data_IF_957678959626
#
_entry.id   IF_957678959626
#
_cell.length_a   1.000
_cell.length_b   1.000
_cell.length_c   1.000
_cell.angle_alpha   90.00
_cell.angle_beta   90.00
_cell.angle_gamma   90.00
#
_symmetry.space_group_name_H-M   'P 1'
#
loop_
_entity.id
_entity.type
_entity.pdbx_description
1 polymer ?
#
# COMPACT_ATOMS: atom_id res chain seq x y z
N UNK A 1 7.05 -9.71 5.43
CA UNK A 1 5.34 -9.28 6.10
C UNK A 1 5.44 -9.56 7.51
N UNK A 2 4.67 -8.54 8.06
CA UNK A 2 4.58 -8.53 9.54
C UNK A 2 3.02 -7.93 9.58
N UNK A 3 2.69 -8.70 10.63
CA UNK A 3 1.23 -8.68 11.17
C UNK A 3 0.64 -8.35 12.50
N UNK A 4 0.15 -7.10 13.28
CA UNK A 4 -0.57 -7.06 14.06
C UNK A 4 -2.01 -7.14 14.05
N UNK A 5 -2.25 -8.23 15.46
CA UNK A 5 -3.54 -8.54 15.69
C UNK A 5 -3.82 -7.79 16.38
N UNK A 6 -5.86 -7.44 16.56
CA UNK A 6 -6.37 -6.49 17.74
C UNK A 6 -7.77 -7.12 17.56
N UNK A 7 -8.49 -8.13 18.19
CA UNK A 7 -10.02 -7.18 18.19
C UNK A 7 -10.72 -7.49 16.78
N UNK A 8 -10.53 -9.13 16.08
CA UNK A 8 -10.98 -8.96 14.58
C UNK A 8 -10.43 -7.63 13.93
N UNK A 9 -9.13 -7.25 13.92
CA UNK A 9 -8.57 -6.54 12.83
C UNK A 9 -7.43 -6.77 12.94
N UNK A 10 -6.60 -6.93 11.50
CA UNK A 10 -5.06 -7.43 10.95
C UNK A 10 -4.60 -6.64 10.73
N UNK A 11 -3.66 -5.43 10.90
CA UNK A 11 -2.46 -4.77 10.59
C UNK A 11 -1.57 -5.42 10.01
N UNK A 12 -1.46 -5.18 8.51
CA UNK A 12 -0.26 -6.04 7.52
C UNK A 12 0.76 -5.06 7.22
N UNK A 13 1.64 -5.24 7.50
CA UNK A 13 2.78 -4.52 6.99
C UNK A 13 3.20 -5.55 5.55
N UNK A 14 3.69 -5.01 4.42
CA UNK A 14 3.58 -6.10 3.53
C UNK A 14 4.79 -5.36 2.78
N UNK A 15 5.88 -6.02 2.44
CA UNK A 15 6.98 -5.29 1.79
C UNK A 15 6.79 -6.07 0.26
N UNK A 16 7.19 -5.19 -0.58
CA UNK A 16 7.44 -5.90 -2.30
C UNK A 16 8.21 -4.82 -2.64
N UNK A 17 9.33 -6.41 -3.72
CA UNK A 17 10.24 -5.79 -4.86
C UNK A 17 9.42 -6.09 -5.72
N UNK A 18 9.12 -4.79 -6.08
CA UNK A 18 9.07 -4.47 -8.03
C UNK A 18 9.88 -4.25 -8.76
N UNK A 19 10.41 -5.54 -9.84
CA UNK A 19 10.85 -5.25 -10.81
C UNK A 19 10.83 -6.03 -12.24
N UNK A 20 10.50 -4.70 -12.65
CA UNK A 20 9.60 -4.55 -14.36
C UNK A 20 10.42 -3.30 -15.27
N UNK A 21 9.96 -3.45 -16.15
CA UNK A 21 10.27 -2.58 -17.09
C UNK A 21 9.32 -1.06 -17.71
N UNK A 22 9.89 -0.15 -17.37
CA UNK A 22 9.33 0.87 -17.62
C UNK A 22 8.51 0.89 -19.49
N UNK A 23 7.37 1.96 -19.38
CA UNK A 23 7.26 1.71 -20.94
C UNK A 23 8.03 2.34 -21.98
N UNK A 24 9.35 3.13 -21.57
CA UNK A 24 10.00 3.77 -22.44
C UNK A 24 11.32 2.38 -22.60
N UNK A 25 10.75 1.27 -21.80
CA UNK A 25 12.07 -0.34 -21.83
C UNK A 25 12.87 -0.35 -21.05
N UNK A 26 13.01 1.05 -19.83
CA UNK A 26 14.21 1.13 -19.11
C UNK A 26 13.55 0.21 -17.60
N UNK A 27 14.46 -0.47 -17.09
CA UNK A 27 14.75 -1.26 -15.74
C UNK A 27 13.91 -0.45 -14.83
N UNK A 28 12.87 -0.81 -14.26
CA UNK A 28 12.28 -0.01 -12.63
C UNK A 28 12.52 -0.93 -11.59
N UNK A 29 13.37 -1.16 -10.76
CA UNK A 29 13.74 -1.79 -9.69
C UNK A 29 13.41 -0.63 -8.53
N UNK A 30 12.34 -1.38 -7.60
CA UNK A 30 12.25 -0.30 -6.59
C UNK A 30 11.22 -1.10 -5.23
N UNK A 31 11.74 -1.29 -3.94
CA UNK A 31 11.13 -2.26 -3.08
C UNK A 31 9.95 -1.08 -2.13
N UNK A 32 8.40 -1.47 -2.25
CA UNK A 32 7.56 -0.99 -1.97
C UNK A 32 6.77 -1.39 -0.29
N UNK A 33 6.85 -0.55 0.65
CA UNK A 33 6.31 -0.87 1.80
C UNK A 33 4.68 -0.27 2.06
N UNK A 34 3.73 -1.69 1.75
CA UNK A 34 2.70 -1.02 1.85
C UNK A 34 1.81 -1.07 3.13
N UNK A 35 1.00 -0.88 3.74
CA UNK A 35 0.21 -0.78 4.70
C UNK A 35 -1.10 -1.46 5.06
N UNK A 36 -1.78 -2.58 5.48
CA UNK A 36 -3.00 -3.33 4.77
C UNK A 36 -3.93 -3.21 6.44
N UNK A 37 -4.68 -3.20 6.41
CA UNK A 37 -6.40 -3.19 7.53
C UNK A 37 -7.35 -4.16 7.01
N UNK A 38 -6.90 -5.09 7.73
CA UNK A 38 -8.07 -6.17 7.40
C UNK A 38 -9.06 -6.55 8.65
N UNK A 39 -10.30 -6.68 8.72
CA UNK A 39 -11.13 -6.88 9.72
C UNK A 39 -12.10 -7.82 9.17
N UNK A 40 -12.12 -9.09 10.43
CA UNK A 40 -12.68 -9.80 10.17
C UNK A 40 -14.65 -9.54 10.76
N UNK A 41 -15.34 -9.68 9.57
CA UNK A 41 -16.84 -9.98 9.24
C UNK A 41 -16.94 -11.24 8.58
N UNK A 42 -18.49 -11.57 9.32
CA UNK A 42 -18.87 -12.86 9.05
C UNK A 42 -18.21 -13.91 8.86
N UNK A 43 -17.43 -14.21 9.74
CA UNK A 43 -16.17 -15.29 9.84
C UNK A 43 -15.04 -14.84 8.92
N UNK A 44 -14.83 -13.84 7.52
CA UNK A 44 -13.99 -13.65 6.40
C UNK A 44 -13.26 -12.57 6.98
N UNK A 45 -11.79 -12.44 6.29
CA UNK A 45 -10.94 -11.05 6.11
C UNK A 45 -11.43 -10.45 5.03
N UNK A 46 -11.62 -8.96 5.14
CA UNK A 46 -12.01 -7.89 4.01
C UNK A 46 -11.00 -7.33 4.86
N UNK A 47 -10.22 -6.71 3.71
CA UNK A 47 -9.55 -5.79 3.34
C UNK A 47 -10.45 -4.05 3.42
N UNK A 48 -10.20 -3.53 4.41
CA UNK A 48 -10.67 -2.02 5.06
C UNK A 48 -10.24 -1.49 4.45
N UNK A 49 -8.30 -1.30 4.87
CA UNK A 49 -8.14 -0.29 4.06
C UNK A 49 -6.73 -0.73 2.94
N UNK A 50 -6.81 -0.64 2.06
CA UNK A 50 -5.51 -0.98 0.52
C UNK A 50 -5.36 0.64 0.43
N UNK A 51 -3.89 0.38 1.49
CA UNK A 51 -2.59 1.73 0.99
C UNK A 51 -1.28 0.47 0.75
N UNK A 52 -0.88 0.89 -0.62
CA UNK A 52 -0.21 0.48 -1.34
C UNK A 52 1.57 1.13 -0.73
N UNK A 53 1.10 2.34 -0.34
CA UNK A 53 2.58 3.07 0.23
C UNK A 53 2.72 3.08 1.19
N UNK A 54 2.32 2.58 2.52
CA UNK A 54 2.35 2.47 4.02
C UNK A 54 2.75 3.79 3.91
N UNK A 55 4.06 4.36 5.25
CA UNK A 55 3.90 5.26 5.59
C UNK A 55 4.49 6.22 4.95
N UNK A 56 5.18 6.07 3.73
CA UNK A 56 6.01 6.79 2.66
C UNK A 56 5.16 8.08 2.09
N UNK A 57 3.16 8.10 2.09
CA UNK A 57 2.50 9.22 2.18
C UNK A 57 3.10 10.19 3.21
N UNK A 58 3.44 10.28 4.69
CA UNK A 58 3.86 10.73 5.24
C UNK A 58 5.47 11.56 5.06
N UNK A 59 6.20 10.43 3.96
CA UNK A 59 7.40 10.81 4.05
C UNK A 59 7.54 12.27 2.97
N UNK A 60 6.26 12.64 2.06
CA UNK A 60 6.39 13.50 1.03
C UNK A 60 6.29 15.43 1.59
N UNK A 61 6.51 16.02 2.49
CA UNK A 61 6.06 17.37 2.72
C UNK A 61 5.49 18.48 1.83
N UNK A 62 5.55 18.11 0.52
CA UNK A 62 5.25 18.92 -0.48
C UNK A 62 4.16 19.08 -1.36
N UNK A 63 3.65 17.85 -1.34
CA UNK A 63 2.34 17.52 -2.17
C UNK A 63 1.47 16.64 -1.85
N UNK A 64 0.92 16.44 -0.92
CA UNK A 64 -0.10 14.99 -0.64
C UNK A 64 -1.06 15.06 -1.73
N UNK A 65 -1.70 16.41 -2.34
CA UNK A 65 -2.79 16.58 -3.06
C UNK A 65 -2.23 16.07 -4.23
N UNK A 66 -1.49 16.23 -5.07
CA UNK A 66 -1.20 15.59 -6.43
C UNK A 66 -1.37 14.18 -6.20
N UNK A 67 -0.65 13.29 -4.83
CA UNK A 67 -0.67 11.93 -5.47
C UNK A 67 -2.41 11.23 -5.20
N UNK A 68 -2.88 12.16 -4.70
CA UNK A 68 -4.46 11.50 -4.58
C UNK A 68 -5.04 11.93 -5.59
N UNK A 69 -4.61 12.83 -6.45
CA UNK A 69 -5.91 13.22 -7.75
C UNK A 69 -4.92 12.28 -9.19
N UNK A 70 -3.95 12.17 -9.13
CA UNK A 70 -3.86 10.81 -9.87
C UNK A 70 -4.64 9.37 -10.03
N UNK A 71 -5.07 9.41 -8.74
CA UNK A 71 -5.46 8.27 -9.19
C UNK A 71 -7.09 8.04 -9.18
N UNK A 72 -8.02 8.98 -9.13
CA UNK A 72 -9.22 9.51 -9.86
C UNK A 72 -9.23 9.57 -11.57
N UNK A 73 -8.70 9.49 -11.92
CA UNK A 73 -8.06 9.39 -13.41
C UNK A 73 -8.31 8.63 -14.08
N UNK A 74 -8.05 7.64 -13.49
CA UNK A 74 -7.98 6.09 -14.18
C UNK A 74 -9.48 5.30 -14.28
#
# INVERSE_FOLDING_TARGET
>A
MKIILGEGCALVFAETVLNTKMSNGADFNTVREATYVFKLIDNRWLCVTDNPYGTDLLKSTSDIRSHFLYKNSI
#
